data_IF_370085879740
#
_entry.id   IF_370085879740
#
_cell.length_a   1.000
_cell.length_b   1.000
_cell.length_c   1.000
_cell.angle_alpha   90.00
_cell.angle_beta   90.00
_cell.angle_gamma   90.00
#
_symmetry.space_group_name_H-M   'P 1'
#
loop_
_entity.id
_entity.type
_entity.pdbx_description
1 polymer ?
#
# COMPACT_ATOMS: atom_id res chain seq x y z
N UNK A 1 -14.61 -14.55 -7.43
CA UNK A 1 -15.24 -13.97 -6.73
C UNK A 1 -15.81 -12.69 -7.91
N UNK A 2 -17.55 -13.14 -7.58
CA UNK A 2 -17.95 -12.40 -8.19
C UNK A 2 -18.61 -10.75 -7.43
N UNK A 3 -18.15 -9.80 -7.78
CA UNK A 3 -18.29 -8.42 -7.39
C UNK A 3 -20.04 -7.90 -7.80
N UNK A 4 -20.85 -8.17 -6.67
CA UNK A 4 -22.18 -7.88 -7.02
C UNK A 4 -21.99 -6.60 -7.59
N UNK A 5 -23.15 -5.68 -7.97
CA UNK A 5 -23.54 -4.14 -8.30
C UNK A 5 -23.91 -3.25 -7.15
N UNK A 6 -23.68 -4.42 -5.98
CA UNK A 6 -23.17 -3.05 -4.93
C UNK A 6 -21.99 -3.29 -4.37
N UNK A 7 -21.23 -2.42 -4.71
CA UNK A 7 -19.92 -1.94 -4.22
C UNK A 7 -20.17 0.03 -3.75
N UNK A 8 -20.10 -0.16 -2.44
CA UNK A 8 -19.84 1.08 -2.16
C UNK A 8 -18.79 1.19 -1.68
N UNK A 9 -18.19 2.77 -1.85
CA UNK A 9 -17.06 3.76 -1.67
C UNK A 9 -17.49 4.47 -0.56
N UNK A 10 -16.60 4.03 0.53
CA UNK A 10 -16.25 5.07 1.52
C UNK A 10 -14.81 5.97 1.64
N UNK A 11 -15.02 6.94 1.76
CA UNK A 11 -13.65 8.24 1.73
C UNK A 11 -13.50 8.60 3.23
N UNK A 12 -12.33 8.44 3.08
CA UNK A 12 -12.06 9.84 4.45
C UNK A 12 -12.25 11.29 3.73
N UNK A 13 -11.81 11.97 4.56
CA UNK A 13 -12.14 13.93 4.26
C UNK A 13 -11.05 14.11 3.59
N UNK A 14 -9.80 13.67 3.80
CA UNK A 14 -8.66 13.63 3.60
C UNK A 14 -7.59 13.12 2.59
N UNK A 15 -6.80 13.07 1.50
CA UNK A 15 -5.96 12.41 0.58
C UNK A 15 -4.07 12.27 1.68
N UNK A 16 -3.84 11.52 1.67
CA UNK A 16 -2.45 11.11 2.19
C UNK A 16 -0.93 11.99 2.54
N UNK A 17 -1.36 13.20 1.16
CA UNK A 17 -0.40 14.36 1.33
C UNK A 17 -1.13 15.32 1.68
N UNK A 18 -1.83 15.35 2.78
CA UNK A 18 -2.78 16.67 2.91
C UNK A 18 -1.28 16.95 4.73
N UNK A 19 -0.69 18.39 4.27
CA UNK A 19 0.17 18.29 5.15
C UNK A 19 -0.06 19.48 6.37
N UNK A 20 -1.38 19.79 6.08
CA UNK A 20 -2.22 19.91 7.45
C UNK A 20 -3.06 19.53 8.45
N UNK A 21 -3.47 17.98 8.32
CA UNK A 21 -3.65 16.87 8.74
C UNK A 21 -2.56 15.94 9.32
N UNK A 22 -1.53 15.66 8.35
CA UNK A 22 -0.03 14.54 8.70
C UNK A 22 0.64 15.63 9.04
N UNK A 23 0.86 16.23 10.41
CA UNK A 23 2.12 16.80 10.82
C UNK A 23 3.11 15.80 11.08
N UNK A 24 3.30 14.80 10.94
CA UNK A 24 4.25 14.06 11.49
C UNK A 24 6.02 14.79 10.15
N UNK A 25 5.74 15.34 9.22
CA UNK A 25 6.65 15.92 8.46
C UNK A 25 6.96 14.60 7.45
N UNK A 26 6.01 13.56 7.61
CA UNK A 26 5.88 12.45 6.47
C UNK A 26 4.99 12.40 5.34
N UNK A 27 3.90 13.46 5.17
CA UNK A 27 2.99 13.33 4.30
C UNK A 27 2.82 12.97 2.92
N UNK A 28 2.38 12.11 2.19
CA UNK A 28 2.44 11.45 0.76
C UNK A 28 3.44 9.88 0.75
N UNK A 29 4.15 9.78 1.86
CA UNK A 29 4.94 8.71 2.18
C UNK A 29 4.60 7.40 2.87
N UNK A 30 3.47 8.00 3.94
CA UNK A 30 3.14 6.92 4.51
C UNK A 30 1.67 5.50 4.66
N UNK A 31 1.90 5.55 3.24
CA UNK A 31 1.26 5.12 2.71
C UNK A 31 1.13 3.30 3.04
N UNK A 32 1.92 2.33 3.29
CA UNK A 32 1.88 1.13 3.30
C UNK A 32 1.76 1.22 5.20
N UNK A 33 2.21 2.12 5.85
CA UNK A 33 1.88 2.12 7.20
C UNK A 33 0.46 2.56 7.28
N UNK A 34 -0.24 3.27 6.91
CA UNK A 34 -2.22 3.49 6.53
C UNK A 34 -2.63 2.30 5.85
N UNK A 35 -1.93 1.09 4.85
CA UNK A 35 -2.88 0.23 4.32
C UNK A 35 -2.45 -0.47 5.87
N UNK A 36 -1.35 -1.11 6.53
CA UNK A 36 -1.48 -1.54 7.88
C UNK A 36 -2.50 -0.90 8.84
N UNK A 37 -2.79 0.08 9.08
CA UNK A 37 -3.55 0.32 9.97
C UNK A 37 -5.41 0.29 9.52
N UNK A 38 -5.49 0.14 8.24
CA UNK A 38 -6.61 -0.06 7.60
C UNK A 38 -7.18 -1.93 7.64
N UNK A 39 -5.50 -2.29 7.42
CA UNK A 39 -6.12 -4.29 8.12
C UNK A 39 -6.33 -4.43 9.69
N UNK A 40 -5.48 -3.89 10.45
CA UNK A 40 -5.82 -3.59 11.49
C UNK A 40 -7.09 -3.45 12.15
N UNK A 41 -7.94 -2.07 11.75
CA UNK A 41 -8.93 -1.85 11.96
C UNK A 41 -9.43 -3.08 10.62
N UNK A 42 -9.43 -3.62 9.86
CA UNK A 42 -10.75 -4.69 9.51
C UNK A 42 -10.54 -5.76 10.85
N UNK A 43 -9.35 -6.41 11.24
CA UNK A 43 -9.30 -7.46 12.19
C UNK A 43 -10.23 -7.56 13.38
N UNK A 44 -10.35 -6.07 13.76
CA UNK A 44 -11.23 -5.82 15.36
C UNK A 44 -12.81 -4.78 14.65
N UNK A 45 -12.97 -4.56 13.69
CA UNK A 45 -14.50 -3.96 12.50
C UNK A 45 -14.86 -4.44 11.49
N UNK A 46 -15.74 -4.73 10.81
CA UNK A 46 -15.95 -5.10 9.69
C UNK A 46 -15.96 -4.18 8.60
N UNK A 47 -15.52 -4.10 7.61
CA UNK A 47 -15.74 -3.24 6.94
C UNK A 47 -17.02 -2.39 6.40
N UNK A 48 -18.22 -3.35 6.17
CA UNK A 48 -19.90 -3.13 6.43
C UNK A 48 -20.01 -1.86 7.13
N UNK A 49 -18.82 -1.93 8.65
CA UNK A 49 -19.24 -0.68 9.33
C UNK A 49 -18.43 0.57 9.61
N UNK A 50 -17.59 0.52 8.51
CA UNK A 50 -16.51 1.85 8.49
C UNK A 50 -17.09 3.03 7.87
N UNK A 51 -16.76 3.87 8.57
CA UNK A 51 -17.57 5.74 8.53
C UNK A 51 -16.55 6.49 7.61
N UNK A 52 -16.23 7.40 6.86
CA UNK A 52 -15.56 8.50 6.97
C UNK A 52 -15.01 9.29 7.73
N UNK A 53 -15.54 8.98 9.48
CA UNK A 53 -14.41 9.41 10.71
C UNK A 53 -13.84 8.39 11.03
N UNK A 54 -14.35 7.12 10.53
CA UNK A 54 -13.35 5.74 10.73
C UNK A 54 -12.29 6.00 10.15
N UNK A 55 -12.13 5.77 8.72
CA UNK A 55 -11.28 6.23 7.78
C UNK A 55 -10.10 7.35 8.06
N UNK A 56 -10.63 8.51 8.33
CA UNK A 56 -9.65 9.61 9.21
C UNK A 56 -9.34 9.33 10.20
N UNK A 57 -9.56 8.53 11.12
CA UNK A 57 -8.77 7.73 12.24
C UNK A 57 -8.05 6.55 11.88
N UNK A 58 -8.52 5.86 11.12
CA UNK A 58 -7.01 5.18 10.57
C UNK A 58 -5.89 5.28 9.93
N UNK A 59 -6.11 6.59 8.88
CA UNK A 59 -5.17 7.23 8.46
C UNK A 59 -3.97 8.26 8.89
N UNK A 60 -5.07 8.88 10.13
CA UNK A 60 -4.06 9.53 11.27
C UNK A 60 -3.13 8.26 11.81
N UNK A 61 -4.24 6.86 12.16
CA UNK A 61 -3.06 6.58 13.04
C UNK A 61 -2.13 5.74 12.08
N UNK A 62 -1.68 5.62 10.81
CA UNK A 62 -1.52 5.15 9.38
C UNK A 62 -0.18 6.16 9.71
N UNK A 63 0.00 7.52 10.00
CA UNK A 63 0.61 8.33 9.85
C UNK A 63 1.62 8.18 11.01
N UNK A 64 0.69 8.00 12.32
CA UNK A 64 1.63 7.80 13.36
C UNK A 64 2.51 6.27 13.44
N UNK A 65 1.72 5.21 12.66
CA UNK A 65 2.57 3.99 12.66
C UNK A 65 4.05 4.09 12.10
N UNK A 66 3.74 5.25 10.70
CA UNK A 66 4.72 5.41 10.07
C UNK A 66 6.15 6.25 10.58
N UNK A 67 5.75 7.27 11.40
CA UNK A 67 6.94 7.79 12.02
C UNK A 67 7.17 6.96 13.24
N UNK A 68 6.81 6.03 14.03
CA UNK A 68 7.00 5.26 14.79
C UNK A 68 8.06 4.44 13.90
N UNK A 69 7.82 3.78 13.30
CA UNK A 69 8.92 3.02 12.58
C UNK A 69 10.29 3.43 12.06
N UNK A 70 9.75 4.75 11.17
CA UNK A 70 11.09 5.98 11.00
C UNK A 70 12.27 6.04 12.51
N UNK A 71 11.27 6.46 13.48
CA UNK A 71 12.16 7.34 15.23
C UNK A 71 12.68 5.71 15.11
N UNK A 72 12.23 4.50 15.64
CA UNK A 72 12.96 3.39 15.98
C UNK A 72 13.63 2.45 15.36
N UNK A 73 13.74 3.08 13.75
CA UNK A 73 14.87 2.72 12.99
C UNK A 73 15.96 3.24 12.81
N UNK A 74 15.80 4.33 13.09
CA UNK A 74 16.91 5.12 13.52
C UNK A 74 17.85 5.21 14.87
N UNK A 75 17.26 4.84 15.68
CA UNK A 75 17.73 4.27 16.98
C UNK A 75 18.15 2.63 17.16
N UNK A 76 17.73 2.07 16.03
CA UNK A 76 18.36 0.58 15.91
C UNK A 76 19.45 0.20 14.81
N UNK A 77 20.27 0.36 15.11
CA UNK A 77 21.68 -0.10 13.97
C UNK A 77 21.19 -1.81 13.39
N UNK A 78 20.34 -2.38 14.34
CA UNK A 78 19.66 -3.88 13.26
C UNK A 78 18.65 -3.57 12.25
N UNK A 79 18.50 -2.55 12.69
CA UNK A 79 16.43 -2.23 11.96
C UNK A 79 17.09 -1.88 9.70
N UNK A 80 16.15 -2.06 9.71
CA UNK A 80 16.28 -1.78 7.92
C UNK A 80 16.62 -0.69 7.55
N UNK A 81 17.38 -0.51 7.19
CA UNK A 81 17.61 1.08 6.35
C UNK A 81 16.67 1.83 5.63
N UNK A 82 15.89 3.24 5.94
CA UNK A 82 14.67 3.32 5.35
C UNK A 82 15.43 4.87 4.28
N UNK A 83 17.01 5.26 4.20
CA UNK A 83 17.36 6.61 3.98
C UNK A 83 17.66 6.76 2.11
N UNK A 84 17.50 5.61 1.51
CA UNK A 84 17.24 6.36 0.11
C UNK A 84 16.37 5.76 -0.66
N UNK A 85 15.10 4.91 -0.06
CA UNK A 85 13.95 5.30 -0.55
C UNK A 85 13.35 5.32 0.92
N UNK A 86 12.24 6.41 0.77
CA UNK A 86 11.44 7.16 2.12
C UNK A 86 9.94 6.24 2.32
N UNK A 87 9.88 5.12 1.39
CA UNK A 87 8.65 4.57 1.00
C UNK A 87 9.45 2.88 1.93
N UNK A 88 7.87 2.49 2.81
CA UNK A 88 8.08 1.59 3.89
C UNK A 88 7.97 0.27 2.90
N UNK A 89 8.93 -0.60 2.95
CA UNK A 89 8.73 -2.32 3.01
C UNK A 89 8.24 -3.00 4.46
N UNK A 90 7.69 -4.29 3.94
CA UNK A 90 7.01 -5.12 4.69
C UNK A 90 8.55 -5.30 6.10
N UNK A 91 9.64 -5.43 5.31
CA UNK A 91 10.62 -5.47 6.60
C UNK A 91 10.48 -4.59 7.46
N UNK A 92 10.29 -3.46 6.91
CA UNK A 92 10.77 -2.28 8.38
C UNK A 92 9.67 -2.69 9.07
N UNK A 93 8.17 -3.02 9.22
CA UNK A 93 7.69 -3.95 10.31
C UNK A 93 8.32 -4.63 11.53
N UNK A 94 9.50 -4.99 11.32
CA UNK A 94 10.01 -5.87 12.03
C UNK A 94 10.24 -4.83 13.69
N UNK A 95 10.40 -3.82 13.52
CA UNK A 95 10.90 -2.76 14.26
C UNK A 95 9.32 -2.96 15.32
N UNK A 96 8.25 -3.30 15.00
CA UNK A 96 6.90 -2.75 15.47
C UNK A 96 6.35 -4.03 15.95
N UNK A 97 6.86 -5.31 15.28
CA UNK A 97 5.98 -6.57 14.81
C UNK A 97 5.24 -6.97 16.36
N UNK A 98 6.08 -7.22 17.56
CA UNK A 98 5.63 -7.53 18.54
C UNK A 98 5.07 -6.68 19.76
N UNK A 99 4.93 -5.89 19.26
CA UNK A 99 4.20 -4.29 20.44
C UNK A 99 3.65 -3.13 19.83
N UNK A 100 3.17 -3.73 18.57
CA UNK A 100 1.87 -2.59 18.01
C UNK A 100 0.98 -2.43 18.86
N UNK A 101 0.30 -1.39 20.11
CA UNK A 101 -0.77 -1.23 19.88
C UNK A 101 -1.13 0.17 19.76
N UNK A 102 -2.79 -0.07 19.24
CA UNK A 102 -3.08 0.87 18.52
C UNK A 102 -4.72 0.64 17.93
N UNK A 103 -5.97 1.35 18.15
CA UNK A 103 -7.11 1.50 18.49
C UNK A 103 -7.55 0.22 19.56
N UNK A 104 -6.62 0.82 20.78
CA UNK A 104 -7.37 0.25 21.86
C UNK A 104 -7.13 -1.40 21.98
N UNK A 105 -6.39 -1.35 20.82
CA UNK A 105 -5.98 -3.08 20.91
C UNK A 105 -4.10 -3.34 20.48
N UNK A 106 -3.55 -4.48 21.20
CA UNK A 106 -2.65 -5.00 21.22
C UNK A 106 -2.12 -6.26 19.69
N UNK A 107 -1.79 -5.83 19.04
CA UNK A 107 -1.47 -6.67 17.59
C UNK A 107 0.09 -7.28 17.64
N UNK A 108 -0.03 -8.63 17.22
CA UNK A 108 1.20 -9.10 16.91
C UNK A 108 1.23 -9.13 15.29
N UNK A 109 2.41 -8.84 14.52
CA UNK A 109 2.33 -8.72 13.04
C UNK A 109 3.50 -10.06 12.83
N UNK A 110 3.02 -10.63 11.75
CA UNK A 110 3.53 -11.57 11.26
C UNK A 110 4.01 -11.50 9.54
N UNK A 111 4.64 -12.22 9.09
CA UNK A 111 5.36 -11.98 7.37
C UNK A 111 6.51 -12.38 7.11
N UNK A 112 5.94 -12.92 6.17
CA UNK A 112 8.11 -14.06 5.73
C UNK A 112 8.80 -13.34 5.32
N UNK A 113 9.97 -13.35 5.80
CA UNK A 113 11.17 -13.02 5.23
C UNK A 113 11.51 -12.60 4.16
N UNK A 114 11.03 -13.46 2.97
CA UNK A 114 10.95 -13.42 1.32
C UNK A 114 10.05 -12.81 0.96
N UNK A 115 9.87 -11.00 1.79
CA UNK A 115 8.31 -10.36 1.01
C UNK A 115 8.30 -10.01 -1.07
N UNK A 116 8.74 -10.94 -1.60
CA UNK A 116 8.27 -11.60 -2.92
C UNK A 116 6.97 -11.31 -2.94
N UNK A 117 5.91 -10.24 -2.19
CA UNK A 117 4.19 -9.90 -2.48
C UNK A 117 4.16 -9.22 -3.46
N UNK A 118 4.66 -9.89 -5.01
CA UNK A 118 3.59 -9.34 -6.19
C UNK A 118 2.12 -9.37 -6.03
N UNK A 119 1.37 -8.59 -5.75
CA UNK A 119 -0.03 -8.18 -5.97
C UNK A 119 -0.62 -8.09 -7.46
N UNK A 120 -0.97 -8.92 -8.74
CA UNK A 120 -1.30 -8.14 -9.65
C UNK A 120 -2.74 -8.16 -9.51
N UNK A 121 -3.61 -6.54 -9.33
CA UNK A 121 -4.55 -6.39 -9.58
C UNK A 121 -5.24 -6.85 -11.05
N UNK A 122 -5.77 -8.44 -10.72
CA UNK A 122 -6.45 -8.96 -11.86
C UNK A 122 -5.33 -9.59 -12.86
N UNK A 123 -4.65 -10.23 -13.36
CA UNK A 123 -3.94 -11.30 -14.52
C UNK A 123 -4.54 -11.24 -15.24
N UNK A 124 -6.11 -11.59 -15.39
CA UNK A 124 -7.45 -11.91 -16.41
C UNK A 124 -7.34 -10.65 -17.45
N UNK A 125 -6.80 -9.84 -17.03
CA UNK A 125 -7.00 -8.02 -17.56
C UNK A 125 -5.60 -7.97 -17.88
N UNK A 126 -4.79 -7.84 -17.21
CA UNK A 126 -2.67 -8.10 -17.96
C UNK A 126 -2.66 -8.65 -19.46
N UNK A 127 -3.85 -9.56 -20.01
CA UNK A 127 -2.94 -10.53 -20.83
C UNK A 127 -2.66 -9.30 -21.78
N UNK A 128 -2.41 -8.50 -22.19
CA UNK A 128 -1.87 -7.45 -23.12
C UNK A 128 -2.04 -8.32 -24.46
N UNK A 129 -2.70 -8.63 -25.17
CA UNK A 129 -2.53 -9.21 -26.81
C UNK A 129 -1.54 -8.37 -27.33
N UNK A 130 -0.28 -9.13 -27.92
CA UNK A 130 0.48 -8.18 -28.60
C UNK A 130 0.09 -7.77 -29.79
N UNK A 131 -0.04 -6.43 -29.85
CA UNK A 131 -0.34 -5.43 -30.66
C UNK A 131 0.29 -5.96 -32.33
N UNK A 132 -1.02 -6.60 -33.03
CA UNK A 132 -0.34 -6.92 -34.19
C UNK A 132 -0.39 -5.77 -35.06
N UNK A 133 0.78 -5.08 -35.66
CA UNK A 133 1.01 -4.07 -36.36
C UNK A 133 0.24 -4.77 -37.42
N UNK A 134 -0.73 -3.65 -38.43
CA UNK A 134 -1.49 -3.95 -39.71
C UNK A 134 0.01 -3.87 -40.75
N UNK A 135 0.13 -4.62 -41.10
CA UNK A 135 1.23 -4.65 -42.32
C UNK A 135 0.12 -4.33 -43.67
N UNK A 136 0.29 -3.17 -44.16
CA UNK A 136 -0.44 -2.77 -45.30
C UNK A 136 0.65 -3.52 -46.39
N UNK A 137 0.27 -4.73 -46.67
CA UNK A 137 0.40 -5.06 -48.29
C UNK A 137 0.55 -4.30 -49.41
N UNK A 138 1.02 -3.12 -49.59
CA UNK A 138 1.45 -3.71 -51.18
C UNK A 138 2.86 -3.49 -51.62
N UNK A 139 2.91 -4.75 -52.61
CA UNK A 139 4.28 -5.26 -52.74
C UNK A 139 4.87 -4.95 -53.95
N UNK A 140 6.03 -4.51 -54.22
CA UNK A 140 6.21 -4.99 -55.79
C UNK A 140 8.10 -5.34 -55.56
N UNK A 141 8.44 -6.58 -56.25
CA UNK A 141 9.66 -7.04 -56.86
C UNK A 141 10.63 -5.80 -57.47
N UNK A 142 11.60 -5.81 -57.27
CA UNK A 142 12.70 -5.35 -57.68
C UNK A 142 13.94 -6.22 -57.64
N UNK A 143 14.47 -7.13 -58.17
CA UNK A 143 15.65 -7.88 -58.03
C UNK A 143 16.96 -7.11 -58.52
N UNK A 144 17.94 -6.93 -58.04
CA UNK A 144 19.12 -7.03 -58.53
C UNK A 144 19.69 -8.11 -59.52
N UNK A 145 20.44 -7.75 -60.59
CA UNK A 145 22.00 -8.84 -60.99
C UNK A 145 22.85 -7.33 -60.48
#
# INVERSE_FOLDING_TARGET
>A
MEISDSSIIVRASWHKGNDLIFTSGFAGIQCCAMALANILRDSILSPQYWSTNMLNLNMITGDQIYSNIRFQTERNLAAYSIENDPYLLVRNFKVIKDDLVTFGKRFRITFDEESSIYGSLNDKLNEVKPWKHPSSRFGRSVHGT
#
